data_IF_365239444661
#
_entry.id   IF_365239444661
#
_cell.length_a   1.000
_cell.length_b   1.000
_cell.length_c   1.000
_cell.angle_alpha   90.00
_cell.angle_beta   90.00
_cell.angle_gamma   90.00
#
_symmetry.space_group_name_H-M   'P 1'
#
loop_
_entity.id
_entity.type
_entity.pdbx_description
1 polymer ?
#
# COMPACT_ATOMS: atom_id res chain seq x y z
N UNK A 1 7.67 -13.60 9.12
CA UNK A 1 7.16 -12.80 8.30
C UNK A 1 9.00 -12.69 7.41
N UNK A 2 9.37 -13.40 6.54
CA UNK A 2 10.64 -13.41 5.93
C UNK A 2 10.41 -12.62 4.74
N UNK A 3 11.09 -11.16 4.28
CA UNK A 3 10.83 -10.54 3.24
C UNK A 3 10.88 -11.31 1.89
N UNK A 4 12.57 -12.58 1.80
CA UNK A 4 12.79 -12.91 0.51
C UNK A 4 11.70 -13.78 0.28
N UNK A 5 11.13 -14.94 1.25
CA UNK A 5 10.07 -15.24 0.25
C UNK A 5 8.93 -14.65 0.25
N UNK A 6 8.98 -13.18 0.71
CA UNK A 6 7.40 -12.65 0.16
C UNK A 6 7.49 -12.09 -1.03
N UNK A 7 9.05 -11.56 -1.33
CA UNK A 7 9.50 -11.15 -2.55
C UNK A 7 9.25 -12.13 -4.07
N UNK A 8 9.44 -13.07 -3.19
CA UNK A 8 9.38 -14.60 -4.51
C UNK A 8 7.96 -15.12 -4.92
N UNK A 9 7.58 -14.83 -3.63
CA UNK A 9 6.14 -15.18 -3.76
C UNK A 9 4.54 -13.97 -4.92
N UNK A 10 5.69 -12.61 -4.38
CA UNK A 10 4.13 -12.10 -4.80
C UNK A 10 5.09 -11.01 -6.65
N UNK A 11 6.24 -11.50 -6.65
CA UNK A 11 7.35 -11.52 -7.64
C UNK A 11 7.49 -9.95 -8.18
N UNK A 12 7.38 -9.04 -7.08
CA UNK A 12 7.82 -7.22 -7.04
C UNK A 12 8.59 -7.66 -5.91
N UNK A 13 9.42 -6.77 -5.99
CA UNK A 13 10.63 -6.05 -5.69
C UNK A 13 10.39 -4.71 -4.58
N UNK A 14 10.24 -5.13 -3.29
CA UNK A 14 9.83 -4.37 -2.23
C UNK A 14 10.55 -2.50 -1.70
N UNK A 15 9.72 -1.48 -2.06
CA UNK A 15 10.19 -0.70 -1.39
C UNK A 15 11.32 -0.79 -0.45
N UNK A 16 10.50 -1.39 1.09
CA UNK A 16 10.96 -1.26 2.60
C UNK A 16 10.33 -2.80 2.92
N UNK A 17 11.84 -3.79 2.56
CA UNK A 17 11.53 -5.38 3.66
C UNK A 17 11.64 -4.81 4.80
N UNK A 18 11.35 -5.25 5.92
CA UNK A 18 11.52 -5.12 7.11
C UNK A 18 11.30 -6.82 7.80
N UNK A 19 12.92 -7.23 8.41
CA UNK A 19 12.44 -8.62 8.65
C UNK A 19 11.76 -8.36 10.65
N UNK A 20 11.09 -9.53 11.31
CA UNK A 20 11.03 -9.32 12.59
C UNK A 20 12.18 -8.91 13.50
N UNK A 21 12.20 -8.42 14.33
CA UNK A 21 13.67 -8.48 15.27
C UNK A 21 14.39 -7.09 14.69
N UNK A 22 14.38 -6.77 13.38
CA UNK A 22 15.50 -6.10 12.62
C UNK A 22 15.00 -5.14 13.44
N UNK A 23 16.16 -3.87 13.51
CA UNK A 23 16.30 -2.45 13.23
C UNK A 23 15.97 -1.89 12.12
N UNK A 24 14.74 -0.60 11.63
CA UNK A 24 14.51 0.23 10.70
C UNK A 24 14.65 1.38 11.65
N UNK A 25 14.63 2.18 10.64
CA UNK A 25 14.59 4.01 10.58
C UNK A 25 12.98 4.59 9.96
N UNK A 26 12.36 3.98 9.24
CA UNK A 26 10.89 4.59 9.36
C UNK A 26 10.00 4.87 10.61
N UNK A 27 9.30 5.82 10.67
CA UNK A 27 9.41 6.84 9.79
C UNK A 27 10.84 7.94 9.62
N UNK A 28 11.25 8.27 8.90
CA UNK A 28 12.60 9.15 8.81
C UNK A 28 13.26 10.31 9.40
N UNK A 29 12.22 10.85 10.41
CA UNK A 29 12.13 11.48 11.17
C UNK A 29 12.23 10.93 12.61
N UNK A 30 11.80 9.21 12.92
CA UNK A 30 12.10 9.26 14.21
C UNK A 30 13.37 8.61 15.15
N UNK A 31 13.61 8.36 15.95
CA UNK A 31 14.48 7.42 16.36
C UNK A 31 14.30 5.67 15.74
N UNK A 32 15.70 5.35 15.83
CA UNK A 32 15.50 3.99 14.83
C UNK A 32 15.21 2.89 16.13
N UNK A 33 14.18 1.89 15.73
CA UNK A 33 13.35 1.06 16.52
C UNK A 33 13.45 -0.28 16.30
N UNK A 34 13.24 -1.36 16.86
CA UNK A 34 13.39 -2.64 16.90
C UNK A 34 11.49 -3.10 16.21
N UNK A 35 11.85 -3.86 15.05
CA UNK A 35 10.64 -3.83 14.39
C UNK A 35 9.92 -5.36 15.07
N UNK A 36 8.92 -5.08 15.76
CA UNK A 36 7.97 -5.98 16.54
C UNK A 36 7.53 -7.20 15.61
N UNK A 37 7.12 -6.60 14.64
CA UNK A 37 6.71 -7.96 13.47
C UNK A 37 7.58 -7.44 11.96
N UNK A 38 7.17 -8.42 11.49
CA UNK A 38 7.92 -8.06 10.13
C UNK A 38 7.01 -7.47 9.21
N UNK A 39 7.52 -6.89 8.29
CA UNK A 39 6.76 -6.01 7.13
C UNK A 39 7.36 -6.01 5.68
N UNK A 40 6.30 -6.28 4.51
CA UNK A 40 6.92 -6.14 3.23
C UNK A 40 6.07 -5.16 2.69
N UNK A 41 6.53 -4.03 1.85
CA UNK A 41 5.56 -2.81 1.56
C UNK A 41 6.76 -2.30 -0.10
N UNK A 42 5.50 -2.36 -0.48
CA UNK A 42 5.03 -1.73 -1.93
C UNK A 42 4.75 -0.47 -2.30
N UNK A 43 5.02 0.79 -2.69
CA UNK A 43 5.15 1.81 -2.47
C UNK A 43 4.58 2.61 -4.49
N UNK A 44 4.30 3.04 -4.54
CA UNK A 44 3.79 3.71 -5.36
C UNK A 44 5.09 5.10 -6.54
N UNK A 45 5.46 4.64 -7.54
CA UNK A 45 6.15 5.34 -8.03
C UNK A 45 6.01 7.13 -8.33
N UNK A 46 4.70 6.84 -8.25
CA UNK A 46 4.04 8.47 -8.40
C UNK A 46 4.15 9.26 -7.24
N UNK A 47 4.28 10.23 -7.30
CA UNK A 47 3.97 11.23 -6.16
C UNK A 47 2.93 11.63 -5.75
N UNK A 48 2.63 12.41 -4.82
CA UNK A 48 0.85 12.98 -4.63
C UNK A 48 0.42 13.46 -5.74
N UNK A 49 -0.94 13.21 -6.04
CA UNK A 49 -1.51 14.21 -7.34
C UNK A 49 -2.94 13.06 -7.14
N UNK A 50 -3.88 13.37 -8.29
CA UNK A 50 -5.42 12.98 -8.44
C UNK A 50 -5.00 11.70 -9.61
N UNK A 51 -4.09 10.89 -9.16
CA UNK A 51 -4.45 9.87 -9.78
C UNK A 51 -4.27 8.26 -9.33
N UNK A 52 -5.22 8.48 -8.16
CA UNK A 52 -5.45 7.15 -6.76
C UNK A 52 -5.68 5.90 -7.53
N UNK A 53 -6.13 5.92 -8.81
CA UNK A 53 -6.71 4.83 -9.42
C UNK A 53 -5.67 3.87 -10.32
N UNK A 54 -4.81 4.72 -10.76
CA UNK A 54 -3.38 4.42 -11.82
C UNK A 54 -2.42 3.67 -10.74
N UNK A 55 -2.48 4.66 -9.43
CA UNK A 55 -1.14 4.45 -8.52
C UNK A 55 -1.76 3.42 -8.24
N UNK A 56 -2.74 2.46 -7.52
CA UNK A 56 -3.20 1.08 -7.10
C UNK A 56 -3.14 0.15 -8.13
N UNK A 57 -3.85 0.46 -9.33
CA UNK A 57 -3.49 -0.46 -10.66
C UNK A 57 -1.97 -0.56 -11.19
N UNK A 58 -1.11 0.31 -11.19
CA UNK A 58 0.34 0.18 -11.10
C UNK A 58 1.12 -0.82 -10.09
N UNK A 59 0.34 -0.47 -9.26
CA UNK A 59 1.37 -1.28 -7.76
C UNK A 59 1.08 -2.50 -8.21
N UNK A 60 -0.30 -2.71 -8.28
CA UNK A 60 -1.09 -4.21 -8.24
C UNK A 60 -0.64 -5.05 -10.10
N UNK A 61 -0.17 -4.29 -11.14
CA UNK A 61 0.08 -4.91 -12.03
C UNK A 61 1.82 -5.42 -11.87
N UNK A 62 2.88 -4.75 -10.87
CA UNK A 62 4.14 -5.69 -10.72
C UNK A 62 4.00 -6.85 -9.48
N UNK A 63 2.65 -7.00 -9.10
CA UNK A 63 2.40 -8.62 -8.40
C UNK A 63 1.95 -9.32 -9.03
N UNK A 64 1.58 -10.80 -8.71
CA UNK A 64 1.43 -11.75 -9.40
C UNK A 64 0.17 -11.66 -9.12
N UNK A 65 -0.61 -11.89 -10.22
CA UNK A 65 -2.05 -12.28 -10.44
C UNK A 65 -2.56 -13.72 -10.14
N UNK A 66 -1.81 -14.50 -9.66
CA UNK A 66 -1.88 -15.93 -9.22
C UNK A 66 -2.73 -15.69 -7.91
N UNK A 67 -4.18 -15.97 -7.84
CA UNK A 67 -5.15 -15.87 -7.20
C UNK A 67 -5.32 -16.78 -5.46
N UNK A 68 -4.28 -18.15 -6.00
CA UNK A 68 -4.04 -19.39 -5.08
C UNK A 68 -3.40 -18.76 -4.31
N UNK A 69 -1.55 -18.03 -4.39
CA UNK A 69 -0.65 -17.12 -3.98
C UNK A 69 -1.48 -15.91 -2.68
N UNK A 70 -2.41 -15.21 -3.35
CA UNK A 70 -3.33 -14.34 -2.75
C UNK A 70 -4.26 -14.79 -1.63
N UNK A 71 -5.15 -15.94 -1.73
CA UNK A 71 -5.92 -16.53 -0.66
C UNK A 71 -4.92 -17.14 0.02
N UNK A 72 -3.22 -17.48 0.16
CA UNK A 72 -3.10 -18.16 1.62
C UNK A 72 -2.42 -17.15 2.07
N UNK A 73 -1.47 -15.90 1.64
CA UNK A 73 -1.10 -15.00 2.27
C UNK A 73 -2.15 -14.10 2.97
N UNK A 74 -3.56 -13.78 2.24
CA UNK A 74 -4.22 -13.08 2.85
C UNK A 74 -5.21 -13.86 4.48
N UNK A 75 -4.85 -15.14 4.30
CA UNK A 75 -5.26 -16.52 5.86
C UNK A 75 -4.13 -16.15 6.67
N UNK A 76 -3.13 -15.93 6.13
CA UNK A 76 -1.84 -15.55 7.53
C UNK A 76 -1.63 -14.21 8.12
N UNK A 77 -1.78 -13.28 6.90
CA UNK A 77 -1.14 -12.14 7.11
C UNK A 77 -2.06 -11.00 7.30
N UNK A 78 -1.87 -9.75 7.48
CA UNK A 78 -2.30 -8.77 7.23
C UNK A 78 -2.26 -7.96 5.98
N UNK A 79 -2.98 -8.19 4.96
CA UNK A 79 -3.20 -7.45 3.80
C UNK A 79 -3.51 -6.38 3.93
N UNK A 80 -3.07 -5.34 2.75
CA UNK A 80 -3.71 -3.89 2.95
C UNK A 80 -2.55 -3.35 1.28
N UNK A 81 -3.88 -2.45 0.84
CA UNK A 81 -3.67 -1.29 -0.08
C UNK A 81 -3.77 -0.18 1.23
N UNK A 82 -2.77 0.45 1.34
CA UNK A 82 -3.04 1.92 2.44
C UNK A 82 -2.27 3.19 1.48
N UNK A 83 -3.44 4.29 1.15
CA UNK A 83 -3.37 5.31 0.36
C UNK A 83 -4.03 6.56 1.44
N UNK A 84 -2.83 7.61 1.55
CA UNK A 84 -3.11 8.64 2.26
C UNK A 84 -4.29 9.70 0.71
N UNK A 85 -5.15 10.22 1.29
CA UNK A 85 -5.37 11.34 0.19
C UNK A 85 -5.51 12.38 1.30
N UNK A 86 -4.98 13.40 0.46
CA UNK A 86 -4.79 14.97 1.02
C UNK A 86 -5.89 15.70 -0.13
N UNK A 87 -6.76 16.32 0.33
CA UNK A 87 -8.29 17.05 -0.20
C UNK A 87 -7.88 18.40 0.43
N UNK A 88 -7.23 19.12 -0.59
CA UNK A 88 -7.32 20.88 -0.57
C UNK A 88 -8.86 21.43 -1.12
N UNK A 89 -8.87 22.97 -0.59
CA UNK A 89 -9.78 23.78 -0.81
C UNK A 89 -10.25 23.67 -2.51
N UNK A 90 -9.61 23.48 -3.19
CA UNK A 90 -9.90 23.23 -4.54
C UNK A 90 -10.14 21.78 -4.97
N UNK A 91 -10.29 21.09 -4.35
CA UNK A 91 -10.35 19.77 -4.49
C UNK A 91 -12.05 19.50 -3.79
N UNK A 92 -12.17 20.11 -3.06
CA UNK A 92 -14.02 20.40 -2.27
C UNK A 92 -14.80 19.90 -3.26
N UNK A 93 -15.85 18.65 -3.46
CA UNK A 93 -16.68 18.91 -3.94
C UNK A 93 -15.92 17.41 -5.57
N UNK A 94 -14.95 17.25 -5.47
CA UNK A 94 -13.99 16.39 -6.86
C UNK A 94 -14.47 15.42 -6.04
N UNK A 95 -14.83 14.15 -6.92
CA UNK A 95 -14.82 12.84 -6.40
C UNK A 95 -13.50 11.93 -6.55
N UNK A 96 -13.05 11.24 -6.06
CA UNK A 96 -11.67 10.43 -5.63
C UNK A 96 -12.88 9.06 -6.38
N UNK A 97 -12.58 8.79 -7.69
CA UNK A 97 -12.72 7.91 -8.24
C UNK A 97 -11.74 6.48 -8.06
N UNK A 98 -12.39 5.46 -8.37
CA UNK A 98 -11.77 3.92 -8.80
C UNK A 98 -12.39 3.03 -9.60
N UNK A 99 -11.64 2.68 -10.64
CA UNK A 99 -12.37 1.85 -11.38
C UNK A 99 -12.86 0.94 -11.28
N UNK A 100 -14.03 0.09 -11.80
CA UNK A 100 -14.46 -1.29 -11.39
C UNK A 100 -13.38 -2.16 -12.00
N UNK A 101 -12.39 -2.30 -12.53
CA UNK A 101 -10.85 -3.02 -12.66
C UNK A 101 -10.19 -3.02 -11.32
N UNK A 102 -9.70 -1.26 -11.10
CA UNK A 102 -9.11 -1.72 -9.64
C UNK A 102 -9.80 -2.20 -8.62
N UNK A 103 -11.03 -1.73 -8.30
CA UNK A 103 -11.88 -2.80 -7.80
C UNK A 103 -12.05 -3.95 -7.52
N UNK A 104 -11.91 -4.86 -8.69
CA UNK A 104 -11.95 -5.75 -8.98
C UNK A 104 -10.87 -6.17 -8.19
N UNK A 105 -9.41 -6.21 -8.97
CA UNK A 105 -8.14 -6.52 -8.67
C UNK A 105 -8.09 -6.45 -7.37
N UNK A 106 -8.24 -5.68 -6.65
CA UNK A 106 -7.91 -5.39 -5.18
C UNK A 106 -9.32 -7.04 -4.36
N UNK A 107 -10.48 -6.62 -4.80
CA UNK A 107 -10.99 -7.63 -4.69
C UNK A 107 -10.86 -8.93 -4.53
N UNK A 108 -10.32 -9.67 -5.97
CA UNK A 108 -9.92 -11.19 -5.97
C UNK A 108 -8.48 -11.59 -5.50
N UNK A 109 -8.04 -10.55 -5.27
CA UNK A 109 -6.84 -10.42 -3.98
C UNK A 109 -6.87 -10.44 -2.43
N UNK A 110 -8.20 -9.99 -2.33
CA UNK A 110 -8.78 -9.91 -1.11
C UNK A 110 -7.81 -9.37 0.05
N UNK A 111 -6.90 -8.38 -0.74
CA UNK A 111 -6.61 -7.15 -0.63
C UNK A 111 -7.92 -5.59 0.12
N UNK A 112 -7.80 -5.53 1.49
CA UNK A 112 -8.61 -4.19 2.13
C UNK A 112 -7.77 -2.60 1.24
N UNK A 113 -8.59 -2.21 0.88
CA UNK A 113 -8.17 -0.54 0.41
C UNK A 113 -8.83 0.23 1.86
N UNK A 114 -7.54 0.51 2.41
CA UNK A 114 -7.50 1.31 3.59
C UNK A 114 -7.23 2.62 3.10
N UNK A 115 -8.11 4.15 3.42
CA UNK A 115 -8.06 5.28 3.39
C UNK A 115 -7.61 6.15 4.28
N UNK A 116 -6.78 6.80 4.32
CA UNK A 116 -6.62 8.04 5.41
C UNK A 116 -7.19 9.34 4.62
N UNK A 117 -7.73 9.96 4.83
CA UNK A 117 -8.51 11.49 3.93
C UNK A 117 -8.26 11.69 4.96
N UNK A 118 -7.83 12.88 4.99
CA UNK A 118 -6.76 14.16 5.10
C UNK A 118 -7.52 15.65 4.24
N UNK A 119 -8.21 16.87 5.64
CA UNK A 119 -8.19 17.75 4.75
C UNK A 119 -7.00 19.05 4.88
N UNK A 120 -6.79 19.76 4.41
CA UNK A 120 -5.97 20.76 4.42
C UNK A 120 -6.45 22.03 5.12
N UNK A 121 -6.79 22.64 6.26
CA UNK A 121 -7.13 23.73 6.82
C UNK A 121 -6.41 24.40 6.16
N UNK A 122 -7.11 25.91 6.04
CA UNK A 122 -5.88 27.35 5.57
C UNK A 122 -5.42 27.23 6.66
N UNK A 123 -4.42 27.89 6.30
CA UNK A 123 -3.58 28.25 7.34
C UNK A 123 -4.24 29.89 7.47
N UNK A 124 -3.71 30.10 8.96
CA UNK A 124 -4.31 31.56 9.35
C UNK A 124 -3.64 32.83 8.73
#
# INVERSE_FOLDING_TARGET
>A
MDPVEFTRLLGGKPTYPIKKRDLHTYPPNQPPRIARTGSWRLNSEYEAGDQLDRQIADILKRLTSDLAIWADLVSRFKVRMFCGVWLDEEDLGQGLTLTPQTLLSLGERGIKLDLDIYHRLPEP
#
